data_IF_099851368693
#
_entry.id   IF_099851368693
#
_cell.length_a   1.000
_cell.length_b   1.000
_cell.length_c   1.000
_cell.angle_alpha   90.00
_cell.angle_beta   90.00
_cell.angle_gamma   90.00
#
_symmetry.space_group_name_H-M   'P 1'
#
loop_
_entity.id
_entity.type
_entity.pdbx_description
1 polymer ?
#
# COMPACT_ATOMS: atom_id res chain seq x y z
N UNK A 1 13.58 -9.67 -9.52
CA UNK A 1 13.39 -8.29 -10.29
C UNK A 1 12.90 -7.26 -9.17
N UNK A 2 13.33 -6.19 -9.20
CA UNK A 2 12.76 -5.47 -8.42
C UNK A 2 11.69 -4.56 -8.94
N UNK A 3 11.09 -3.84 -8.34
CA UNK A 3 9.51 -3.04 -8.56
C UNK A 3 9.85 -1.96 -7.95
N UNK A 4 10.05 -0.46 -8.67
CA UNK A 4 9.55 0.29 -8.42
C UNK A 4 8.51 0.56 -7.28
N UNK A 5 8.24 1.43 -6.77
CA UNK A 5 7.30 2.31 -5.90
C UNK A 5 6.87 3.75 -5.90
N UNK A 6 5.59 3.72 -6.18
CA UNK A 6 5.11 5.07 -6.47
C UNK A 6 4.18 5.35 -5.44
N UNK A 7 3.97 6.73 -4.93
CA UNK A 7 2.67 6.79 -4.28
C UNK A 7 1.80 7.70 -5.17
N UNK A 8 0.41 7.36 -4.92
CA UNK A 8 -0.72 8.43 -5.21
C UNK A 8 -0.38 9.52 -4.14
N UNK A 9 -1.13 10.52 -5.08
CA UNK A 9 -0.62 12.05 -4.18
C UNK A 9 -1.62 11.97 -3.31
N UNK A 10 -2.66 11.45 -2.58
CA UNK A 10 -3.47 11.57 -1.46
C UNK A 10 -3.00 11.23 -0.55
N UNK A 11 -1.78 9.69 -0.64
CA UNK A 11 -1.37 8.96 0.24
C UNK A 11 -0.19 10.21 1.50
N UNK A 12 0.05 11.16 0.76
CA UNK A 12 0.73 11.94 1.12
C UNK A 12 -0.21 12.77 2.38
N UNK A 13 -1.39 13.17 2.43
CA UNK A 13 -2.23 12.91 3.23
C UNK A 13 -2.97 12.49 4.30
N UNK A 14 -3.12 11.20 3.60
CA UNK A 14 -3.55 10.10 4.91
C UNK A 14 -2.20 9.56 5.43
N UNK A 15 -1.41 10.01 5.10
CA UNK A 15 0.17 10.09 6.02
C UNK A 15 0.03 10.91 7.03
N UNK A 16 -0.46 12.38 7.08
CA UNK A 16 -0.81 13.23 7.99
C UNK A 16 -1.56 12.44 9.32
N UNK A 17 -2.33 11.46 9.44
CA UNK A 17 -2.79 10.63 10.47
C UNK A 17 -2.14 10.09 10.67
N UNK A 18 -1.01 9.62 10.58
CA UNK A 18 0.22 8.55 11.29
C UNK A 18 1.19 9.60 12.09
N UNK A 19 1.65 8.84 13.61
CA UNK A 19 2.46 9.20 13.90
C UNK A 19 4.05 8.94 13.18
N UNK A 20 5.16 10.45 13.54
CA UNK A 20 6.66 9.83 12.86
C UNK A 20 6.96 8.76 12.98
N UNK A 21 6.82 7.58 13.84
CA UNK A 21 7.14 6.33 14.41
C UNK A 21 6.50 5.00 13.44
N UNK A 22 4.83 5.36 13.52
CA UNK A 22 4.33 5.15 12.50
C UNK A 22 4.30 4.83 10.95
N UNK A 23 4.78 5.98 10.20
CA UNK A 23 5.44 6.26 8.96
C UNK A 23 6.58 5.88 8.83
N UNK A 24 7.40 5.60 9.85
CA UNK A 24 8.97 5.00 9.18
C UNK A 24 8.65 3.87 9.79
N UNK A 25 8.01 2.86 10.17
CA UNK A 25 7.88 1.69 10.17
C UNK A 25 7.22 1.03 8.66
N UNK A 26 6.06 2.05 8.46
CA UNK A 26 5.39 1.11 7.15
C UNK A 26 6.37 1.88 5.92
N UNK A 27 6.91 2.63 5.93
CA UNK A 27 7.74 2.91 4.59
C UNK A 27 8.77 1.73 4.83
N UNK A 28 9.35 1.20 6.00
CA UNK A 28 10.32 0.43 5.96
C UNK A 28 9.88 -0.87 5.23
N UNK A 29 8.75 -1.30 6.06
CA UNK A 29 7.92 -2.72 5.42
C UNK A 29 7.18 -2.69 4.21
N UNK A 30 6.87 -1.35 3.54
CA UNK A 30 7.07 -1.36 1.57
C UNK A 30 8.07 -1.28 1.36
N UNK A 31 9.15 -0.95 1.40
CA UNK A 31 9.99 -1.42 0.98
C UNK A 31 10.86 -2.98 1.28
N UNK A 32 10.70 -3.21 1.95
CA UNK A 32 10.82 -4.89 2.53
C UNK A 32 9.72 -5.55 1.41
N UNK A 33 8.52 -5.44 1.87
CA UNK A 33 7.47 -6.28 1.43
C UNK A 33 6.99 -5.87 -0.29
N UNK A 34 7.56 -4.90 -1.02
CA UNK A 34 6.34 -4.53 -2.45
C UNK A 34 7.90 -4.36 -3.07
N UNK A 35 8.56 -4.24 -2.87
CA UNK A 35 9.58 -4.13 -3.93
C UNK A 35 10.69 -5.68 -4.94
N UNK A 36 10.27 -6.51 -4.00
CA UNK A 36 10.55 -7.97 -4.19
C UNK A 36 9.17 -8.84 -4.95
N UNK A 37 8.32 -9.05 -3.66
CA UNK A 37 6.93 -9.86 -4.25
C UNK A 37 6.08 -9.22 -3.76
N UNK A 38 5.07 -8.25 -4.82
CA UNK A 38 3.67 -7.45 -4.65
C UNK A 38 2.34 -8.70 -4.69
N UNK A 39 3.16 -9.45 -5.57
CA UNK A 39 1.96 -10.37 -6.01
C UNK A 39 1.75 -11.05 -5.65
N UNK A 40 2.39 -11.90 -4.46
CA UNK A 40 2.54 -13.40 -4.01
C UNK A 40 1.49 -13.20 -2.37
N UNK A 41 1.00 -14.32 -2.23
CA UNK A 41 0.36 -13.93 -0.93
C UNK A 41 1.33 -14.38 -0.10
N UNK A 42 1.27 -13.88 1.37
CA UNK A 42 1.68 -14.20 2.41
C UNK A 42 0.63 -13.50 3.43
N UNK A 43 1.43 -14.18 4.60
CA UNK A 43 0.47 -13.23 5.50
C UNK A 43 0.18 -11.91 6.07
N UNK A 44 0.88 -11.64 5.44
CA UNK A 44 1.06 -9.73 5.12
C UNK A 44 0.47 -8.76 4.03
N UNK A 45 0.67 -9.57 2.59
CA UNK A 45 0.42 -9.52 1.61
C UNK A 45 -1.06 -10.28 1.05
N UNK A 46 -1.94 -9.64 1.02
CA UNK A 46 -3.40 -10.37 0.50
C UNK A 46 -4.06 -9.40 -1.00
N UNK A 47 -4.76 -10.37 -1.23
CA UNK A 47 -5.50 -10.17 -2.54
C UNK A 47 -7.06 -9.28 -2.32
N UNK A 48 -7.91 -8.31 -2.41
CA UNK A 48 -9.08 -8.03 -2.09
C UNK A 48 -10.09 -8.44 -2.99
N UNK A 49 -11.14 -8.69 -2.47
CA UNK A 49 -12.05 -8.46 -3.35
C UNK A 49 -12.40 -7.33 -4.21
N UNK A 50 -12.98 -6.86 -5.23
CA UNK A 50 -13.39 -5.73 -5.81
C UNK A 50 -13.71 -4.85 -4.75
N UNK A 51 -13.16 -3.79 -5.13
CA UNK A 51 -13.18 -2.61 -4.01
C UNK A 51 -12.72 -1.46 -4.95
N UNK A 52 -13.48 -0.17 -4.02
CA UNK A 52 -13.04 0.97 -4.54
C UNK A 52 -11.56 1.28 -4.67
N UNK A 53 -10.42 0.76 -3.25
CA UNK A 53 -9.49 1.11 -3.09
C UNK A 53 -8.24 0.35 -4.15
N UNK A 54 -8.48 -0.45 -3.81
CA UNK A 54 -7.36 -1.55 -4.62
C UNK A 54 -7.00 -2.62 -4.61
N UNK A 55 -6.56 -3.72 -5.91
CA UNK A 55 -6.97 -5.13 -5.83
C UNK A 55 -5.84 -5.79 -4.61
N UNK A 56 -4.89 -5.13 -3.92
CA UNK A 56 -4.02 -5.69 -2.67
C UNK A 56 -4.10 -4.85 -1.77
N UNK A 57 -3.40 -5.82 -0.56
CA UNK A 57 -3.38 -4.66 0.43
C UNK A 57 -2.10 -5.43 1.10
N UNK A 58 -1.60 -4.39 1.89
CA UNK A 58 0.04 -4.49 2.92
C UNK A 58 -0.35 -4.72 4.18
N UNK A 59 -0.71 -5.38 5.33
CA UNK A 59 -0.26 -5.44 6.68
C UNK A 59 0.53 -5.07 7.58
N UNK A 60 0.56 -4.24 7.94
CA UNK A 60 1.71 -4.21 9.08
C UNK A 60 1.14 -3.99 10.49
N UNK A 61 1.09 -4.74 11.63
CA UNK A 61 0.62 -4.62 12.15
C UNK A 61 -0.99 -3.86 12.32
N UNK A 62 -1.50 -2.92 12.93
CA UNK A 62 -2.56 -2.34 12.39
C UNK A 62 -2.51 -1.53 11.58
N UNK A 63 -1.07 -1.40 10.69
CA UNK A 63 -1.37 -0.45 9.51
C UNK A 63 -1.63 -1.02 8.46
N UNK A 64 -2.29 -0.36 7.51
CA UNK A 64 -2.42 -1.30 6.16
C UNK A 64 -2.36 0.08 4.63
N UNK A 65 -1.31 -0.49 3.77
CA UNK A 65 -1.48 0.05 2.66
C UNK A 65 -2.47 -0.80 1.79
N UNK A 66 -2.89 -0.12 0.71
CA UNK A 66 -3.43 -0.64 -0.18
C UNK A 66 -2.74 -0.17 -2.11
N UNK A 67 -2.42 -1.50 -2.55
CA UNK A 67 -1.98 -1.24 -3.63
C UNK A 67 -2.48 -1.67 -5.05
N UNK A 68 -1.32 -1.12 -5.89
CA UNK A 68 -1.55 -2.25 -7.16
C UNK A 68 -0.66 -2.11 -8.11
N UNK A 69 -0.38 -3.22 -9.17
CA UNK A 69 0.72 -3.41 -9.86
C UNK A 69 0.54 -3.06 -11.31
N UNK A 70 1.28 -1.89 -11.62
CA UNK A 70 1.06 -1.80 -13.22
C UNK A 70 2.55 -2.07 -13.97
N UNK A 71 2.39 -2.48 -14.65
CA UNK A 71 3.21 -2.26 -16.07
C UNK A 71 3.31 -1.27 -16.67
N UNK A 72 4.65 -0.46 -16.03
CA UNK A 72 4.51 1.31 -16.77
C UNK A 72 5.64 0.92 -18.69
N UNK A 73 4.80 1.26 -19.74
CA UNK A 73 5.88 0.96 -20.78
C UNK A 73 7.03 2.59 -20.71
N UNK A 74 8.41 2.29 -20.65
CA UNK A 74 9.40 3.04 -21.27
C UNK A 74 9.73 2.66 -22.10
N UNK A 75 10.50 3.68 -23.10
CA UNK A 75 11.17 3.29 -24.45
C UNK A 75 12.49 2.13 -24.04
N UNK A 76 13.34 2.75 -23.44
CA UNK A 76 14.40 1.64 -23.32
C UNK A 76 14.11 0.18 -22.42
N UNK A 77 13.34 0.49 -21.03
CA UNK A 77 13.07 -0.83 -20.15
C UNK A 77 11.70 -0.43 -19.66
N UNK A 78 10.35 -1.51 -20.07
CA UNK A 78 9.22 -1.59 -18.97
C UNK A 78 9.30 -2.30 -18.15
N UNK A 79 9.01 -1.21 -17.13
CA UNK A 79 9.21 -1.44 -15.38
C UNK A 79 7.94 -1.35 -14.72
N UNK A 80 7.34 -2.48 -14.16
CA UNK A 80 6.66 -2.49 -13.20
C UNK A 80 6.66 -2.09 -12.22
N UNK A 81 5.77 -1.47 -11.76
CA UNK A 81 5.25 -0.11 -10.77
C UNK A 81 4.74 -0.54 -9.36
N UNK A 82 4.96 -0.32 -8.58
CA UNK A 82 3.72 -0.70 -7.65
C UNK A 82 3.43 0.71 -7.00
N UNK A 83 1.70 0.99 -7.17
CA UNK A 83 1.78 2.15 -6.94
C UNK A 83 0.82 2.02 -5.30
N UNK A 84 1.34 2.63 -4.50
CA UNK A 84 0.45 3.08 -3.25
C UNK A 84 -0.80 3.49 -3.33
N UNK A 85 -1.77 3.43 -3.34
CA UNK A 85 -2.96 4.05 -3.53
C UNK A 85 -3.38 4.77 -2.22
N UNK A 86 -3.59 4.22 -0.75
CA UNK A 86 -4.47 4.65 0.34
C UNK A 86 -3.57 3.81 1.04
N UNK A 87 -3.02 4.91 2.29
CA UNK A 87 -2.61 3.99 3.66
C UNK A 87 -3.92 5.08 4.83
N UNK A 88 -3.83 3.31 6.12
CA UNK A 88 -4.86 3.59 6.71
C UNK A 88 -4.29 2.61 8.25
N UNK A 89 -5.23 3.02 8.89
CA UNK A 89 -5.28 1.79 10.42
C UNK A 89 -6.52 1.16 10.89
N UNK A 90 -6.15 0.01 11.10
CA UNK A 90 -7.46 -0.74 11.30
C UNK A 90 -7.38 -0.83 12.83
N UNK A 91 -8.71 -0.42 13.31
CA UNK A 91 -9.00 0.07 14.48
C UNK A 91 -9.95 -0.54 14.94
N UNK A 92 -10.67 -1.59 16.09
CA UNK A 92 -11.50 -1.65 16.53
C UNK A 92 -12.30 -2.88 15.29
N UNK A 93 -12.20 -3.25 14.17
CA UNK A 93 -12.61 -3.77 13.13
C UNK A 93 -13.20 -2.68 12.36
N UNK A 94 -12.04 -1.78 12.61
CA UNK A 94 -12.56 -0.53 11.57
C UNK A 94 -11.51 -0.11 10.57
N UNK A 95 -11.51 0.20 9.17
CA UNK A 95 -10.38 0.79 8.70
C UNK A 95 -10.68 2.39 8.83
N UNK A 96 -9.44 2.91 8.95
CA UNK A 96 -9.46 4.61 8.71
C UNK A 96 -8.49 5.20 8.01
N UNK A 97 -8.97 5.44 7.11
CA UNK A 97 -8.20 6.79 6.43
C UNK A 97 -8.31 8.08 5.98
N UNK A 98 -7.40 8.47 6.31
CA UNK A 98 -7.56 10.02 6.45
C UNK A 98 -8.31 10.26 7.57
N UNK A 99 -8.66 9.89 8.84
CA UNK A 99 -9.65 10.59 9.58
C UNK A 99 -10.84 10.04 9.59
N UNK A 100 -11.34 9.25 8.42
CA UNK A 100 -12.33 8.60 8.37
C UNK A 100 -12.49 7.37 8.36
N UNK A 101 -13.80 6.65 8.43
CA UNK A 101 -13.95 4.93 8.22
C UNK A 101 -14.36 4.77 6.81
N UNK A 102 -13.79 3.91 6.38
CA UNK A 102 -13.82 3.77 4.92
C UNK A 102 -14.22 2.02 5.04
N UNK A 103 -15.20 1.72 3.75
CA UNK A 103 -15.86 0.22 3.92
C UNK A 103 -15.01 0.01 2.42
N UNK A 104 -14.76 -1.66 2.43
CA UNK A 104 -13.99 -2.02 1.27
C UNK A 104 -14.62 -3.71 1.33
#
# INVERSE_FOLDING_TARGET
MLYEIRFAQCVRDHMKFLTAAESSVWLDAIGEQLVHAPLVETRNRKPLRPNPLAPWELRVGAMRAFYEVLREPKVEAPADVVYVLAVGKKERNLLWIAGKVVKI
#
